data_IF_175848702274
#
_entry.id   IF_175848702274
#
_cell.length_a   1.000
_cell.length_b   1.000
_cell.length_c   1.000
_cell.angle_alpha   90.00
_cell.angle_beta   90.00
_cell.angle_gamma   90.00
#
_symmetry.space_group_name_H-M   'P 1'
#
loop_
_entity.id
_entity.type
_entity.pdbx_description
1 polymer ?
#
# COMPACT_ATOMS: atom_id res chain seq x y z
N UNK A 1 5.62 -24.02 -3.87
CA UNK A 1 5.96 -22.60 -3.88
C UNK A 1 7.26 -22.71 -4.56
N UNK A 2 7.56 -22.00 -5.81
CA UNK A 2 9.06 -21.35 -6.51
C UNK A 2 9.82 -20.38 -5.85
N UNK A 3 11.16 -20.41 -5.79
CA UNK A 3 11.75 -19.96 -4.97
C UNK A 3 12.22 -18.83 -6.50
N UNK A 4 12.55 -17.67 -6.46
CA UNK A 4 12.78 -16.72 -7.94
C UNK A 4 13.87 -15.76 -7.82
N UNK A 5 15.25 -15.95 -7.53
CA UNK A 5 15.96 -14.51 -7.69
C UNK A 5 16.59 -14.02 -8.30
N UNK A 6 16.43 -14.30 -9.74
CA UNK A 6 17.24 -13.32 -10.83
C UNK A 6 15.76 -13.21 -11.83
N UNK A 7 15.79 -12.57 -12.79
CA UNK A 7 14.78 -11.89 -13.48
C UNK A 7 15.22 -13.22 -14.52
N UNK A 8 15.83 -14.44 -15.01
CA UNK A 8 15.79 -14.99 -15.81
C UNK A 8 15.29 -16.35 -15.32
N UNK A 9 15.06 -16.67 -13.96
CA UNK A 9 14.30 -17.78 -13.36
C UNK A 9 12.97 -17.04 -13.07
N UNK A 10 12.19 -15.67 -13.45
CA UNK A 10 11.24 -15.17 -13.51
C UNK A 10 10.65 -15.55 -15.05
N UNK A 11 11.21 -15.32 -16.27
CA UNK A 11 11.57 -15.78 -17.90
C UNK A 11 11.02 -16.94 -17.95
N UNK A 12 11.82 -17.64 -16.91
CA UNK A 12 11.46 -19.71 -17.00
C UNK A 12 10.28 -20.32 -16.56
N UNK A 13 9.98 -19.63 -15.23
CA UNK A 13 8.55 -19.97 -14.46
C UNK A 13 7.47 -19.40 -15.40
N UNK A 14 7.23 -18.11 -16.11
CA UNK A 14 6.68 -17.89 -16.79
C UNK A 14 6.30 -18.41 -18.15
N UNK A 15 7.20 -19.00 -18.76
CA UNK A 15 7.53 -19.77 -20.09
C UNK A 15 6.36 -20.95 -20.01
N UNK A 16 7.17 -21.94 -18.56
CA UNK A 16 6.28 -23.18 -17.75
C UNK A 16 4.71 -22.65 -17.61
N UNK A 17 4.58 -21.60 -17.03
CA UNK A 17 2.52 -21.33 -17.42
C UNK A 17 2.15 -20.38 -18.54
N UNK A 18 2.74 -20.24 -19.33
CA UNK A 18 2.35 -19.64 -20.80
C UNK A 18 0.60 -19.45 -20.99
N UNK A 19 0.10 -18.94 -21.20
CA UNK A 19 -1.41 -19.08 -21.45
C UNK A 19 -2.64 -19.35 -20.00
N UNK A 20 -1.54 -18.96 -18.76
CA UNK A 20 -2.49 -19.03 -17.60
C UNK A 20 -2.66 -17.87 -17.30
N UNK A 21 -3.65 -17.30 -16.49
CA UNK A 21 -3.93 -16.01 -15.68
C UNK A 21 -2.76 -15.61 -14.34
N UNK A 22 -2.07 -14.61 -14.89
CA UNK A 22 -1.13 -14.63 -13.35
C UNK A 22 -1.57 -13.80 -12.65
N UNK A 23 -1.91 -13.77 -11.65
CA UNK A 23 -1.62 -12.42 -10.51
C UNK A 23 -0.49 -12.21 -9.60
N UNK A 24 -0.48 -10.77 -9.26
CA UNK A 24 0.97 -10.53 -9.06
C UNK A 24 0.72 -9.55 -7.35
N UNK A 25 1.62 -9.85 -6.34
CA UNK A 25 1.38 -9.14 -5.14
C UNK A 25 2.60 -8.68 -4.67
N UNK A 26 2.56 -6.99 -5.35
CA UNK A 26 4.38 -6.60 -4.73
C UNK A 26 4.44 -6.62 -3.76
N UNK A 27 5.70 -6.74 -2.84
CA UNK A 27 5.54 -6.14 -1.35
C UNK A 27 6.82 -5.88 -0.93
N UNK A 28 7.07 -5.07 0.19
CA UNK A 28 8.48 -5.20 0.36
C UNK A 28 8.88 -6.23 1.23
N UNK A 29 8.05 -6.76 1.81
CA UNK A 29 8.86 -7.88 2.73
C UNK A 29 8.22 -7.51 3.97
N UNK A 30 8.87 -8.43 5.27
CA UNK A 30 8.17 -8.28 6.46
C UNK A 30 6.83 -8.59 6.76
N UNK A 31 6.05 -9.47 5.70
CA UNK A 31 4.73 -10.32 5.72
C UNK A 31 3.63 -10.07 7.01
N UNK A 32 2.89 -9.76 7.21
CA UNK A 32 1.91 -10.02 7.94
C UNK A 32 0.61 -10.33 7.26
N UNK A 33 -0.53 -10.17 8.11
CA UNK A 33 -1.75 -10.80 7.68
C UNK A 33 -2.72 -9.89 6.39
N UNK A 34 -2.27 -8.56 6.48
CA UNK A 34 -2.54 -7.78 5.48
C UNK A 34 -2.14 -8.36 4.11
N UNK A 35 -0.96 -8.57 4.05
CA UNK A 35 -0.21 -8.92 3.22
C UNK A 35 -0.60 -10.58 3.07
N UNK A 36 -1.22 -11.35 3.54
CA UNK A 36 -1.25 -12.64 3.30
C UNK A 36 -3.03 -12.70 2.83
N UNK A 37 -3.68 -11.72 3.08
CA UNK A 37 -4.89 -11.11 2.74
C UNK A 37 -4.92 -11.29 0.86
N UNK A 38 -4.06 -10.22 0.58
CA UNK A 38 -3.68 -9.44 -0.83
C UNK A 38 -2.90 -10.98 -1.81
N UNK A 39 -2.42 -11.41 -1.11
CA UNK A 39 -2.04 -13.40 -1.43
C UNK A 39 -2.71 -13.90 -1.36
N UNK A 40 -4.04 -14.68 -0.88
CA UNK A 40 -5.04 -15.21 -0.60
C UNK A 40 -6.22 -14.76 -1.69
N UNK A 41 -6.02 -13.61 -1.95
CA UNK A 41 -7.33 -13.28 -2.75
C UNK A 41 -6.44 -13.38 -4.38
N UNK A 42 -5.08 -13.13 -4.77
CA UNK A 42 -4.31 -13.26 -5.97
C UNK A 42 -4.52 -14.71 -6.00
N UNK A 43 -4.38 -15.66 -5.40
CA UNK A 43 -4.48 -17.26 -5.50
C UNK A 43 -6.21 -17.31 -6.06
N UNK A 44 -7.25 -16.91 -5.29
CA UNK A 44 -8.46 -16.96 -6.14
C UNK A 44 -8.78 -16.64 -7.02
N UNK A 45 -8.54 -15.61 -7.55
CA UNK A 45 -8.57 -15.01 -8.38
C UNK A 45 -7.64 -15.13 -9.69
N UNK A 46 -6.68 -16.09 -9.87
CA UNK A 46 -5.79 -16.54 -11.35
C UNK A 46 -5.53 -18.00 -10.94
N UNK A 47 -4.75 -18.10 -11.75
CA UNK A 47 -4.50 -19.77 -11.97
C UNK A 47 -2.70 -20.39 -11.71
N UNK A 48 -2.47 -18.65 -11.42
CA UNK A 48 -1.00 -18.94 -10.90
C UNK A 48 -0.57 -17.47 -9.96
N UNK A 49 -0.05 -17.73 -9.39
CA UNK A 49 0.03 -16.19 -8.10
C UNK A 49 1.48 -15.87 -7.48
N UNK A 50 2.24 -14.88 -7.98
CA UNK A 50 3.41 -14.26 -7.81
C UNK A 50 3.69 -13.23 -6.86
N UNK A 51 4.16 -13.31 -5.84
CA UNK A 51 4.76 -12.53 -4.33
C UNK A 51 6.15 -11.82 -4.68
N UNK A 52 6.19 -10.50 -4.82
CA UNK A 52 7.28 -9.78 -4.93
C UNK A 52 7.81 -9.88 -3.15
N UNK A 53 9.23 -9.95 -3.04
CA UNK A 53 9.59 -9.09 -1.66
C UNK A 53 11.08 -8.52 -1.88
N UNK A 54 10.79 -7.26 -1.86
CA UNK A 54 11.82 -6.23 -2.54
C UNK A 54 11.70 -5.13 -2.08
N UNK A 55 12.83 -4.54 -1.05
CA UNK A 55 12.83 -3.52 0.11
C UNK A 55 13.65 -2.42 -1.43
N UNK A 56 12.52 -1.71 -2.31
CA UNK A 56 13.04 -0.66 -3.27
C UNK A 56 13.80 0.68 -2.63
N UNK A 57 14.85 0.81 -2.95
CA UNK A 57 15.55 1.56 -2.56
C UNK A 57 15.22 2.89 -2.71
N UNK A 58 14.85 3.67 -3.91
CA UNK A 58 14.67 4.49 -4.49
C UNK A 58 12.94 4.96 -4.12
N UNK A 59 12.35 4.16 -3.86
CA UNK A 59 10.99 5.58 -2.66
C UNK A 59 11.60 5.68 -1.22
N UNK A 60 12.29 5.52 -1.05
CA UNK A 60 13.26 6.05 1.04
C UNK A 60 13.95 7.61 0.48
N UNK A 61 13.39 8.16 1.48
CA UNK A 61 14.00 9.78 1.40
C UNK A 61 15.41 9.08 2.31
N UNK A 62 16.61 10.49 2.01
CA UNK A 62 17.73 10.56 2.97
C UNK A 62 16.78 10.77 4.54
N UNK A 63 17.53 9.69 5.31
CA UNK A 63 16.84 9.61 6.56
C UNK A 63 15.49 9.41 6.86
N UNK A 64 15.03 8.71 5.94
CA UNK A 64 13.71 7.49 6.12
C UNK A 64 14.80 6.20 7.00
N UNK A 65 13.48 5.24 7.11
CA UNK A 65 13.71 4.07 7.63
C UNK A 65 14.11 2.62 7.00
N UNK A 66 15.28 3.19 5.83
CA UNK A 66 15.41 1.95 4.65
C UNK A 66 16.65 1.13 5.61
N UNK A 67 17.44 1.37 6.02
CA UNK A 67 18.32 0.89 6.73
C UNK A 67 18.19 -0.18 7.84
N UNK A 68 16.84 0.43 8.69
CA UNK A 68 16.15 -0.51 9.25
C UNK A 68 14.00 -0.77 9.40
N UNK A 69 14.28 -0.78 8.13
CA UNK A 69 13.36 -1.47 7.23
C UNK A 69 13.11 -3.28 7.61
N UNK A 70 11.97 -3.61 8.06
CA UNK A 70 12.16 -5.33 8.46
C UNK A 70 12.47 -6.43 7.88
N UNK A 71 13.36 -7.11 7.84
CA UNK A 71 13.59 -8.13 6.84
C UNK A 71 14.14 -9.44 7.36
N UNK A 72 13.05 -10.08 6.73
CA UNK A 72 13.17 -11.56 7.34
C UNK A 72 12.43 -12.73 6.34
N UNK A 73 13.88 -12.44 5.13
CA UNK A 73 13.09 -13.63 4.22
C UNK A 73 12.90 -14.84 4.53
N UNK A 74 13.32 -15.28 5.75
CA UNK A 74 12.56 -17.00 5.67
C UNK A 74 10.76 -17.11 5.94
N UNK A 75 10.80 -15.95 6.99
CA UNK A 75 9.51 -15.58 7.01
C UNK A 75 8.73 -15.28 6.38
N UNK A 76 8.73 -14.28 5.42
CA UNK A 76 8.44 -14.01 3.86
C UNK A 76 8.10 -15.79 3.35
N UNK A 77 8.64 -16.07 3.00
CA UNK A 77 8.78 -17.29 2.43
C UNK A 77 7.79 -18.51 2.73
N UNK A 78 8.07 -18.40 4.06
CA UNK A 78 6.76 -19.47 5.25
C UNK A 78 5.30 -18.60 4.26
N UNK A 79 5.25 -17.40 5.42
CA UNK A 79 4.15 -16.22 4.61
C UNK A 79 3.34 -17.13 3.59
N UNK A 80 4.55 -16.28 2.53
CA UNK A 80 3.64 -16.62 1.03
C UNK A 80 3.38 -17.82 0.58
N UNK A 81 4.04 -19.11 0.84
CA UNK A 81 3.85 -20.54 0.62
C UNK A 81 2.38 -20.83 1.52
N UNK A 82 2.28 -20.63 2.89
CA UNK A 82 1.22 -20.85 3.68
C UNK A 82 -0.10 -19.93 2.91
N UNK A 83 -0.25 -19.34 2.67
CA UNK A 83 -1.01 -18.18 1.87
C UNK A 83 -1.32 -18.71 -0.07
N UNK A 84 -0.40 -20.10 -0.08
CA UNK A 84 -0.51 -20.37 -1.55
C UNK A 84 0.17 -19.75 -2.90
N UNK A 85 0.69 -19.05 -2.65
CA UNK A 85 1.68 -18.43 -4.06
C UNK A 85 2.33 -19.36 -4.54
N UNK A 86 2.31 -19.70 -5.81
CA UNK A 86 2.80 -20.59 -6.82
C UNK A 86 4.58 -19.93 -6.90
N UNK A 87 4.88 -18.73 -7.01
CA UNK A 87 6.08 -17.90 -6.56
C UNK A 87 6.44 -17.22 -5.96
N UNK A 88 7.50 -17.23 -5.51
CA UNK A 88 8.03 -15.91 -4.98
C UNK A 88 8.95 -15.20 -5.31
N UNK A 89 9.58 -14.06 -5.95
CA UNK A 89 10.45 -13.42 -6.52
C UNK A 89 11.17 -12.55 -5.57
N UNK A 90 12.59 -12.97 -5.48
CA UNK A 90 13.51 -12.07 -4.17
C UNK A 90 14.76 -11.43 -4.98
N UNK A 91 14.40 -10.20 -5.76
CA UNK A 91 15.44 -9.76 -6.50
C UNK A 91 16.48 -9.02 -6.02
N UNK A 92 17.86 -9.09 -6.38
CA UNK A 92 18.63 -8.04 -5.44
C UNK A 92 18.50 -6.68 -6.32
N UNK A 93 19.05 -5.05 -5.42
CA UNK A 93 18.91 -4.22 -6.07
C UNK A 93 19.70 -4.17 -7.32
N UNK A 94 20.81 -4.64 -7.69
CA UNK A 94 21.77 -4.84 -9.49
C UNK A 94 20.50 -4.92 -10.34
N UNK A 95 19.83 -6.27 -9.54
CA UNK A 95 19.23 -6.50 -11.23
C UNK A 95 18.22 -5.58 -11.49
N UNK A 96 17.42 -5.04 -10.40
CA UNK A 96 16.19 -3.94 -10.73
C UNK A 96 16.75 -2.75 -10.72
N UNK A 97 17.74 -2.38 -11.21
CA UNK A 97 17.91 -0.91 -11.06
C UNK A 97 20.08 -1.05 -11.72
N UNK A 98 19.75 -1.76 -13.50
CA UNK A 98 21.04 -1.71 -13.98
C UNK A 98 21.43 -0.17 -14.66
N UNK A 99 20.62 0.79 -14.74
CA UNK A 99 20.32 2.11 -14.83
C UNK A 99 19.40 2.85 -14.04
N UNK A 100 20.27 4.31 -13.92
CA UNK A 100 19.16 5.62 -13.07
C UNK A 100 18.03 5.48 -13.74
N UNK A 101 17.70 5.31 -14.93
CA UNK A 101 15.91 5.03 -15.45
C UNK A 101 15.36 5.18 -14.52
N UNK A 102 14.40 6.06 -14.24
CA UNK A 102 12.94 6.65 -13.53
C UNK A 102 11.57 7.00 -14.15
N UNK A 103 10.87 6.53 -13.54
CA UNK A 103 9.66 7.29 -14.01
C UNK A 103 8.70 8.34 -12.82
N UNK A 104 8.32 9.11 -13.63
CA UNK A 104 7.32 10.03 -12.72
C UNK A 104 6.28 9.74 -12.53
N UNK A 105 5.94 9.76 -11.28
CA UNK A 105 4.31 10.08 -10.75
C UNK A 105 3.72 11.37 -11.38
N UNK A 106 2.34 11.25 -11.29
CA UNK A 106 1.35 12.76 -11.60
C UNK A 106 1.65 13.40 -10.88
N UNK A 107 2.39 14.70 -11.05
CA UNK A 107 2.71 16.15 -10.09
C UNK A 107 1.79 16.22 -9.46
N UNK A 108 0.41 16.34 -9.72
CA UNK A 108 -0.81 16.70 -9.26
C UNK A 108 -0.84 15.73 -7.77
N UNK A 109 -0.85 14.30 -8.07
CA UNK A 109 -1.15 13.15 -7.40
C UNK A 109 0.16 12.96 -6.38
N UNK A 110 1.28 13.15 -6.64
CA UNK A 110 2.66 13.20 -6.01
C UNK A 110 2.95 14.47 -4.98
N UNK A 111 2.45 15.37 -4.89
CA UNK A 111 2.71 16.88 -4.35
C UNK A 111 1.78 16.82 -3.54
N UNK A 112 0.89 15.84 -2.89
CA UNK A 112 -0.36 16.48 -2.03
C UNK A 112 0.06 15.26 -0.94
N UNK A 113 -0.67 15.33 0.57
CA UNK A 113 -0.72 13.66 1.21
C UNK A 113 0.80 13.54 1.40
N UNK A 114 0.74 12.35 1.43
CA UNK A 114 1.96 11.35 1.77
C UNK A 114 3.06 11.69 0.68
N UNK A 115 2.85 12.20 -0.70
CA UNK A 115 3.61 12.90 -1.60
C UNK A 115 4.21 14.33 -0.65
N UNK A 116 3.80 15.04 -0.26
CA UNK A 116 3.68 15.91 -0.20
C UNK A 116 5.16 15.78 1.28
N UNK A 117 4.49 15.16 2.10
CA UNK A 117 5.40 14.63 3.30
C UNK A 117 7.40 13.70 2.71
N UNK A 118 6.75 13.04 1.64
CA UNK A 118 7.58 11.88 1.31
C UNK A 118 8.04 12.62 -0.42
N UNK A 119 8.68 13.66 -0.81
CA UNK A 119 9.04 13.92 -2.03
C UNK A 119 9.73 12.98 -2.87
N UNK A 120 9.70 12.65 -4.36
CA UNK A 120 9.86 11.54 -4.76
C UNK A 120 9.88 9.96 -4.48
N UNK A 121 9.30 9.85 -3.43
CA UNK A 121 8.69 8.42 -2.99
C UNK A 121 7.71 7.85 -4.10
N UNK A 122 7.08 7.95 -4.77
CA UNK A 122 5.93 8.06 -5.85
C UNK A 122 6.71 8.15 -6.90
N UNK A 123 7.82 8.64 -7.19
CA UNK A 123 8.36 8.24 -8.25
C UNK A 123 9.15 6.87 -7.94
N UNK A 124 9.74 6.75 -6.99
CA UNK A 124 10.31 5.05 -7.20
C UNK A 124 8.86 4.20 -6.79
N UNK A 125 8.30 4.59 -6.47
CA UNK A 125 6.87 3.57 -6.90
C UNK A 125 6.84 2.89 -8.18
N UNK A 126 6.61 4.19 -8.81
CA UNK A 126 6.03 3.94 -10.09
C UNK A 126 7.10 3.43 -11.12
N UNK A 127 8.32 3.74 -10.74
CA UNK A 127 10.06 3.08 -11.46
C UNK A 127 9.71 1.76 -10.94
N UNK A 128 9.49 1.41 -9.60
CA UNK A 128 9.63 -0.57 -9.43
C UNK A 128 8.46 -1.21 -10.39
N UNK A 129 7.46 -0.19 -9.75
CA UNK A 129 6.10 -0.97 -10.49
C UNK A 129 5.96 -1.83 -11.90
N UNK A 130 6.49 -0.53 -12.51
CA UNK A 130 6.58 -0.65 -13.95
C UNK A 130 7.25 -1.71 -14.51
N UNK A 131 8.75 -2.00 -13.60
CA UNK A 131 9.72 -2.98 -14.12
C UNK A 131 9.30 -4.20 -13.56
N UNK A 132 8.32 -4.35 -12.32
CA UNK A 132 7.89 -5.60 -12.22
C UNK A 132 6.56 -6.14 -13.45
N UNK A 133 5.49 -5.29 -13.73
CA UNK A 133 4.64 -4.98 -14.76
C UNK A 133 5.55 -6.11 -15.75
N UNK A 134 6.76 -5.27 -16.24
CA UNK A 134 7.31 -5.53 -17.87
C UNK A 134 8.03 -6.98 -17.59
N UNK A 135 8.34 -7.52 -16.59
CA UNK A 135 8.57 -8.76 -16.31
C UNK A 135 7.62 -9.75 -16.28
N UNK A 136 7.17 -9.35 -15.48
CA UNK A 136 6.06 -10.60 -15.01
C UNK A 136 4.58 -10.51 -15.68
N UNK A 137 4.14 -9.55 -16.67
CA UNK A 137 3.33 -9.22 -17.48
C UNK A 137 1.75 -9.67 -16.74
N UNK A 138 1.39 -9.71 -15.45
CA UNK A 138 0.62 -9.92 -14.55
C UNK A 138 -1.10 -9.65 -15.48
N UNK A 139 -1.93 -10.77 -15.42
CA UNK A 139 -3.55 -9.69 -15.71
C UNK A 139 -4.01 -9.27 -14.29
N UNK A 140 -3.92 -9.13 -13.26
CA UNK A 140 -3.77 -8.61 -12.40
C UNK A 140 -2.85 -8.19 -11.02
N UNK A 141 -2.53 -7.01 -10.94
CA UNK A 141 -1.77 -6.92 -9.22
C UNK A 141 -2.67 -6.27 -8.31
N UNK A 142 -2.37 -6.64 -6.90
CA UNK A 142 -3.18 -6.59 -5.41
C UNK A 142 -2.66 -5.61 -5.15
N UNK A 143 -3.34 -4.51 -4.65
CA UNK A 143 -2.99 -3.58 -3.77
C UNK A 143 -4.36 -3.20 -2.51
N UNK A 144 -3.74 -2.56 -1.35
CA UNK A 144 -3.90 -2.64 0.00
C UNK A 144 -4.51 -1.29 -0.18
N UNK A 145 -6.06 -1.18 0.01
CA UNK A 145 -6.75 0.35 0.24
C UNK A 145 -6.11 0.77 1.22
N UNK A 146 -5.27 0.33 2.08
CA UNK A 146 -4.69 0.87 3.16
C UNK A 146 -3.48 2.24 2.63
N UNK A 147 -2.83 1.88 1.59
CA UNK A 147 -1.88 3.27 0.92
C UNK A 147 -2.58 3.50 -0.25
N UNK A 148 -3.85 3.60 -0.05
CA UNK A 148 -5.04 5.03 -0.67
C UNK A 148 -4.53 5.57 -1.92
N UNK A 149 -3.33 6.27 -1.64
CA UNK A 149 -2.58 7.13 -2.72
C UNK A 149 -1.85 7.11 -3.94
N UNK A 150 -0.98 5.54 -3.02
CA UNK A 150 -0.14 4.38 -3.65
C UNK A 150 -1.39 4.07 -4.71
N UNK A 151 -2.35 2.77 -4.24
CA UNK A 151 -3.66 2.91 -5.01
C UNK A 151 -3.83 3.10 -6.38
N UNK A 152 -4.40 4.53 -6.00
CA UNK A 152 -4.62 5.65 -6.99
C UNK A 152 -3.36 5.80 -8.13
N UNK A 153 -1.98 6.26 -7.63
CA UNK A 153 -1.32 6.65 -8.53
C UNK A 153 -0.73 5.17 -9.68
N UNK A 154 -0.54 4.06 -8.51
CA UNK A 154 -0.44 3.02 -9.50
C UNK A 154 -1.72 2.45 -10.57
N UNK A 155 -2.95 2.85 -10.28
CA UNK A 155 -3.85 2.95 -11.59
C UNK A 155 -3.78 4.07 -12.24
N UNK A 156 -3.33 5.38 -12.19
CA UNK A 156 -2.89 6.15 -13.17
C UNK A 156 -1.35 5.48 -13.92
N UNK A 157 -0.87 5.23 -13.22
CA UNK A 157 0.65 4.50 -13.92
C UNK A 157 0.03 3.39 -15.13
N UNK A 158 -0.42 2.59 -14.95
CA UNK A 158 -1.28 1.40 -15.45
C UNK A 158 -1.77 2.10 -16.59
N UNK A 159 -3.11 2.98 -16.50
CA UNK A 159 -3.91 3.58 -17.51
C UNK A 159 -2.82 4.57 -18.23
N UNK A 160 -1.71 5.32 -18.10
CA UNK A 160 -0.81 6.44 -18.67
C UNK A 160 0.02 5.36 -19.45
N UNK A 161 0.53 4.35 -19.34
CA UNK A 161 1.21 3.56 -20.02
C UNK A 161 1.34 2.47 -20.62
N UNK A 162 -0.48 2.21 -20.58
CA UNK A 162 -1.31 1.37 -21.40
C UNK A 162 -0.70 -0.12 -21.08
N UNK A 163 -0.28 -0.19 -19.55
CA UNK A 163 -0.71 -1.73 -19.49
C UNK A 163 -1.91 -2.66 -19.27
N UNK A 164 -1.99 -3.72 -19.85
CA UNK A 164 -3.22 -4.35 -19.96
C UNK A 164 -3.14 -5.22 -18.64
N UNK A 165 -3.17 -4.73 -17.72
CA UNK A 165 -3.07 -5.04 -16.11
C UNK A 165 -4.51 -4.62 -15.23
N UNK A 166 -4.92 -4.93 -14.55
CA UNK A 166 -6.02 -4.61 -13.53
C UNK A 166 -5.64 -4.79 -12.21
N UNK A 167 -5.54 -3.46 -11.51
CA UNK A 167 -5.41 -3.07 -10.42
C UNK A 167 -6.21 -3.33 -9.27
N UNK A 168 -6.27 -4.35 -8.79
CA UNK A 168 -7.71 -4.45 -7.76
C UNK A 168 -7.50 -4.55 -6.31
N UNK A 169 -7.97 -3.72 -5.91
CA UNK A 169 -8.38 -3.00 -4.56
C UNK A 169 -8.44 -3.79 -3.98
N UNK A 170 -8.30 -4.43 -2.42
CA UNK A 170 -8.17 -4.88 -1.81
C UNK A 170 -8.38 -4.50 -0.57
N UNK A 171 -9.36 -4.71 0.73
CA UNK A 171 -9.39 -4.21 1.99
C UNK A 171 -8.29 -3.73 3.04
N UNK A 172 -8.61 -3.14 3.74
CA UNK A 172 -7.72 -3.15 5.02
C UNK A 172 -7.75 -4.16 5.65
N UNK A 173 -7.04 -4.52 6.47
CA UNK A 173 -7.22 -5.73 7.41
C UNK A 173 -6.39 -4.81 8.49
N UNK A 174 -6.97 -5.03 9.79
CA UNK A 174 -6.64 -4.33 11.38
C UNK A 174 -6.78 -5.79 12.04
N UNK A 175 -6.06 -5.24 13.31
CA UNK A 175 -6.25 -6.41 14.54
C UNK A 175 -7.51 -6.06 15.00
N UNK A 176 -7.86 -6.88 16.05
CA UNK A 176 -8.80 -7.23 17.17
C UNK A 176 -9.29 -5.57 17.48
N UNK A 177 -8.51 -4.19 17.80
CA UNK A 177 -8.70 -3.30 18.39
C UNK A 177 -8.71 -2.39 17.50
N UNK A 178 -9.03 -2.78 16.39
CA UNK A 178 -8.90 -1.90 15.01
C UNK A 178 -7.90 -1.24 14.53
N UNK A 179 -6.86 -1.53 14.78
CA UNK A 179 -5.19 -0.95 14.28
C UNK A 179 -5.18 -1.30 12.89
N UNK A 180 -5.08 -0.45 11.72
CA UNK A 180 -4.43 -0.87 10.72
C UNK A 180 -3.42 -1.55 10.50
N UNK A 181 -3.43 -3.17 9.96
CA UNK A 181 -1.92 -3.98 10.14
C UNK A 181 -0.79 -3.01 9.20
N UNK A 182 0.33 -2.85 9.38
CA UNK A 182 1.35 -2.36 9.01
C UNK A 182 2.55 -2.84 9.67
N UNK A 183 3.62 -3.03 8.74
CA UNK A 183 5.27 -3.51 8.96
C UNK A 183 5.73 -2.75 9.91
N UNK A 184 5.44 -1.28 10.26
CA UNK A 184 5.81 -0.49 10.87
C UNK A 184 5.21 -0.05 12.44
N UNK A 185 4.25 -1.12 12.73
CA UNK A 185 3.23 -1.39 13.89
C UNK A 185 4.31 -2.00 14.89
N UNK A 186 5.74 -2.49 14.12
CA UNK A 186 6.42 -3.63 14.88
C UNK A 186 7.52 -2.36 15.95
N UNK A 187 7.72 -1.09 15.54
CA UNK A 187 8.04 -0.33 15.87
C UNK A 187 7.43 0.65 17.37
N UNK A 188 6.37 0.16 17.41
CA UNK A 188 5.41 0.62 18.34
C UNK A 188 5.74 0.06 19.89
N UNK A 189 5.60 0.51 21.11
CA UNK A 189 5.78 -0.18 22.66
C UNK A 189 4.32 -0.11 22.86
N UNK A 190 3.99 -0.91 23.75
CA UNK A 190 2.17 -1.67 24.44
C UNK A 190 1.69 -0.17 24.37
N UNK A 191 2.39 0.90 25.44
CA UNK A 191 1.36 1.91 25.14
C UNK A 191 1.39 3.34 23.84
N UNK A 192 2.28 2.89 22.76
CA UNK A 192 2.01 3.64 21.75
C UNK A 192 0.92 2.96 20.88
N UNK A 193 1.17 1.46 21.04
CA UNK A 193 -0.03 0.79 19.86
C UNK A 193 -1.56 1.28 20.51
N UNK A 194 -1.94 1.16 21.74
CA UNK A 194 -3.00 1.57 22.26
C UNK A 194 -3.40 2.85 21.53
N UNK A 195 -2.31 3.97 21.49
CA UNK A 195 -2.75 5.38 21.22
C UNK A 195 -2.90 5.45 19.49
N UNK A 196 -2.06 4.41 18.95
CA UNK A 196 -1.83 4.61 17.42
C UNK A 196 -4.07 3.81 17.07
N UNK A 197 -4.65 3.04 17.89
CA UNK A 197 -5.96 2.86 17.63
C UNK A 197 -6.69 4.19 17.66
N UNK A 198 -6.26 5.16 17.99
CA UNK A 198 -7.04 6.76 17.96
C UNK A 198 -7.34 6.87 16.41
N UNK A 199 -6.12 6.32 15.90
CA UNK A 199 -6.74 6.53 13.95
C UNK A 199 -7.86 6.41 13.87
N UNK A 200 -8.16 4.63 14.09
CA UNK A 200 -9.46 3.75 13.36
C UNK A 200 -10.58 4.63 14.35
N UNK A 201 -10.58 4.59 15.65
CA UNK A 201 -11.65 5.29 16.39
C UNK A 201 -12.10 6.86 15.80
N UNK A 202 -11.08 7.66 15.09
CA UNK A 202 -11.31 8.72 14.61
C UNK A 202 -12.33 8.30 13.27
N UNK A 203 -11.96 7.77 12.72
CA UNK A 203 -12.36 7.04 11.47
C UNK A 203 -13.82 6.55 12.16
N UNK A 204 -14.15 5.89 12.59
CA UNK A 204 -15.32 5.27 13.53
C UNK A 204 -16.07 6.72 13.32
N UNK A 205 -15.91 7.44 14.25
CA UNK A 205 -16.70 8.81 14.81
C UNK A 205 -17.17 9.32 13.44
N UNK A 206 -15.88 9.61 12.30
CA UNK A 206 -16.61 10.36 11.06
C UNK A 206 -17.62 9.47 10.86
N UNK A 207 -17.47 8.21 10.33
CA UNK A 207 -18.46 6.92 9.67
C UNK A 207 -19.70 7.42 10.52
N UNK A 208 -20.05 7.44 11.83
CA UNK A 208 -20.95 7.83 12.21
C UNK A 208 -21.13 8.86 12.49
N UNK A 209 -21.07 10.14 12.19
CA UNK A 209 -21.46 11.51 12.32
C UNK A 209 -22.06 11.69 10.49
N UNK A 210 -21.48 10.87 9.75
CA UNK A 210 -21.84 10.69 7.87
C UNK A 210 -23.23 9.89 8.32
N UNK A 211 -22.94 9.22 8.46
CA UNK A 211 -24.28 7.85 9.09
C UNK A 211 -25.65 8.62 10.03
N UNK A 212 -25.36 9.97 10.54
CA UNK A 212 -26.29 10.75 11.33
C UNK A 212 -26.40 12.39 10.35
N UNK A 213 -26.17 12.06 9.02
CA UNK A 213 -26.46 12.94 8.46
C UNK A 213 -25.38 14.03 8.01
N UNK A 214 -24.76 14.00 8.72
CA UNK A 214 -23.19 15.00 9.07
C UNK A 214 -22.31 14.94 7.82
N UNK A 215 -22.27 15.95 6.53
CA UNK A 215 -21.83 15.82 5.51
C UNK A 215 -20.81 16.75 5.51
N UNK A 216 -20.83 18.07 5.84
CA UNK A 216 -19.66 18.62 5.84
C UNK A 216 -18.20 18.10 6.37
N UNK A 217 -17.27 18.67 5.32
CA UNK A 217 -15.83 18.06 5.58
C UNK A 217 -15.03 18.71 6.86
N UNK A 218 -15.51 20.22 7.19
CA UNK A 218 -14.95 20.84 8.07
C UNK A 218 -15.56 20.17 9.63
N UNK A 219 -16.28 20.02 9.67
CA UNK A 219 -17.35 19.42 10.89
C UNK A 219 -16.48 18.78 11.11
N UNK A 220 -16.36 17.43 10.14
CA UNK A 220 -16.09 15.76 10.46
C UNK A 220 -14.50 15.91 10.88
N UNK A 221 -13.67 16.66 10.43
CA UNK A 221 -12.00 16.66 10.14
C UNK A 221 -12.10 17.54 12.08
N UNK A 222 -12.80 18.25 12.73
CA UNK A 222 -13.41 19.03 13.68
C UNK A 222 -13.36 17.88 14.70
N UNK A 223 -14.29 17.30 14.33
CA UNK A 223 -14.70 16.10 15.31
C UNK A 223 -13.46 14.79 15.15
N UNK A 224 -13.14 14.33 13.93
CA UNK A 224 -11.55 13.56 14.56
C UNK A 224 -10.77 14.16 15.04
N UNK A 225 -10.09 15.11 14.45
CA UNK A 225 -9.33 15.80 15.48
C UNK A 225 -9.40 15.60 17.12
N UNK A 226 -10.07 15.79 17.31
CA UNK A 226 -11.02 15.55 18.86
C UNK A 226 -9.99 14.87 19.44
N UNK A 227 -10.34 13.05 18.67
CA UNK A 227 -10.54 12.34 18.94
C UNK A 227 -9.18 11.60 18.87
N UNK A 228 -8.26 12.35 18.04
CA UNK A 228 -6.82 12.06 17.77
C UNK A 228 -5.92 12.69 19.08
N UNK A 229 -6.49 13.89 19.67
CA UNK A 229 -5.46 14.26 20.65
C UNK A 229 -5.25 13.23 21.82
N UNK A 230 -3.72 13.18 22.25
CA UNK A 230 -3.48 14.49 22.44
C UNK A 230 -2.01 14.24 21.02
N UNK A 231 -2.32 13.34 19.83
CA UNK A 231 -1.53 12.44 18.69
C UNK A 231 -1.11 14.12 17.97
N UNK A 232 -0.16 14.17 17.33
CA UNK A 232 0.60 15.49 16.69
C UNK A 232 0.18 14.76 15.13
N UNK A 233 -1.37 15.41 14.35
CA UNK A 233 -1.71 15.42 13.18
C UNK A 233 -0.78 15.74 12.49
N UNK A 234 -0.82 14.96 10.91
CA UNK A 234 -0.16 15.48 9.77
C UNK A 234 -0.51 15.70 9.13
N UNK A 235 -1.83 14.91 8.42
CA UNK A 235 -3.25 15.58 7.89
C UNK A 235 -4.46 15.17 8.36
N UNK A 236 -5.26 15.46 8.39
CA UNK A 236 -6.98 14.95 7.68
C UNK A 236 -7.73 15.09 6.64
N UNK A 237 -8.00 14.56 6.03
CA UNK A 237 -8.42 15.02 4.63
C UNK A 237 -9.38 13.94 4.25
N UNK A 238 -10.21 14.99 3.53
CA UNK A 238 -11.62 14.54 2.81
C UNK A 238 -11.54 14.87 1.15
N UNK A 239 -11.76 13.38 0.86
CA UNK A 239 -11.39 14.03 -1.35
C UNK A 239 -12.35 12.74 -2.04
N UNK A 240 -12.43 13.34 -2.85
CA UNK A 240 -13.21 12.43 -4.18
C UNK A 240 -12.50 10.93 -4.36
N UNK A 241 -12.51 10.29 -5.15
CA UNK A 241 -11.76 8.93 -5.34
C UNK A 241 -10.13 9.35 -6.27
N UNK A 242 -10.57 10.43 -7.24
CA UNK A 242 -9.40 11.39 -7.39
C UNK A 242 -8.37 12.27 -6.52
N UNK A 243 -8.70 12.01 -5.20
CA UNK A 243 -7.96 12.83 -4.69
C UNK A 243 -8.25 14.34 -4.44
N UNK A 244 -9.48 14.54 -4.99
CA UNK A 244 -9.81 16.25 -4.82
C UNK A 244 -10.27 16.35 -3.22
N UNK A 245 -9.45 17.24 -2.80
CA UNK A 245 -10.59 17.87 -1.70
C UNK A 245 -12.10 18.27 -1.73
N UNK A 246 -13.10 17.73 -1.28
CA UNK A 246 -14.34 18.20 -0.95
C UNK A 246 -15.03 18.82 0.42
N UNK A 247 -15.68 19.40 -0.13
CA UNK A 247 -16.13 20.75 0.96
C UNK A 247 -17.65 19.77 1.38
N UNK A 248 -18.31 18.57 1.08
CA UNK A 248 -19.38 17.86 1.13
C UNK A 248 -19.18 16.56 1.03
N UNK A 249 -19.42 15.67 1.78
CA UNK A 249 -18.75 14.10 1.80
C UNK A 249 -20.10 13.48 0.43
N UNK A 250 -19.70 12.91 0.18
CA UNK A 250 -20.42 12.33 -1.25
C UNK A 250 -20.66 10.55 -0.91
N UNK A 251 -21.81 9.86 -0.74
CA UNK A 251 -21.75 8.54 -0.11
C UNK A 251 -20.90 7.96 -0.52
N UNK A 252 -20.17 6.98 -1.41
CA UNK A 252 -19.94 5.71 -2.34
C UNK A 252 -19.06 6.51 -3.01
N UNK A 253 -18.98 7.64 -2.84
CA UNK A 253 -17.58 8.65 -3.89
C UNK A 253 -16.67 9.12 -3.15
N UNK A 254 -16.38 9.39 -1.82
CA UNK A 254 -15.90 10.05 -0.51
C UNK A 254 -14.76 8.71 -0.10
N UNK A 255 -13.27 9.71 0.34
CA UNK A 255 -12.40 8.65 0.77
C UNK A 255 -12.20 9.61 2.12
N UNK A 256 -12.06 9.49 3.18
CA UNK A 256 -11.36 9.96 4.52
C UNK A 256 -10.01 9.40 4.84
N UNK A 257 -9.17 10.22 4.67
CA UNK A 257 -7.76 10.24 5.04
C UNK A 257 -6.58 10.92 6.13
N UNK A 258 -5.94 9.91 6.76
CA UNK A 258 -5.48 10.30 7.58
C UNK A 258 -4.07 10.11 7.84
N UNK A 259 -3.25 10.30 8.45
CA UNK A 259 -1.89 10.56 8.83
C UNK A 259 -1.60 11.36 9.85
N UNK A 260 -0.98 10.58 11.54
CA UNK A 260 -0.42 10.96 12.62
C UNK A 260 0.76 10.32 12.78
N UNK A 261 1.16 11.09 14.08
CA UNK A 261 2.26 10.43 14.62
C UNK A 261 2.25 9.67 15.82
N UNK A 262 2.43 8.77 16.29
CA UNK A 262 2.48 8.00 17.48
C UNK A 262 3.72 7.61 17.89
N UNK A 263 4.27 8.50 18.95
CA UNK A 263 5.82 8.84 19.44
C UNK A 263 6.60 9.35 17.93
N UNK A 264 7.04 8.44 17.38
CA UNK A 264 8.37 8.81 16.34
C UNK A 264 7.87 8.16 15.45
N UNK A 265 6.70 7.54 15.12
CA UNK A 265 6.44 6.32 14.56
C UNK A 265 5.09 7.37 13.53
N UNK A 266 5.26 7.76 12.27
CA UNK A 266 4.22 8.55 11.73
C UNK A 266 3.61 6.85 11.12
N UNK A 267 1.83 7.22 11.43
CA UNK A 267 0.74 5.97 11.00
C UNK A 267 -0.36 6.58 9.85
N UNK A 268 -0.31 5.64 8.89
CA UNK A 268 -1.71 6.10 8.16
C UNK A 268 -3.13 5.69 8.29
N UNK A 269 -4.26 5.87 8.12
CA UNK A 269 -4.97 4.98 7.85
C UNK A 269 -6.06 5.65 7.23
N UNK A 270 -7.18 4.94 6.39
CA UNK A 270 -8.58 5.53 5.42
C UNK A 270 -9.67 4.77 6.14
N UNK A 271 -10.87 5.66 5.66
CA UNK A 271 -11.93 5.33 5.05
C UNK A 271 -12.71 5.27 4.16
N UNK A 272 -13.47 4.28 3.40
CA UNK A 272 -13.70 4.28 1.55
C UNK A 272 -15.63 4.64 2.31
N UNK A 273 -16.09 5.72 1.71
CA UNK A 273 -17.86 6.13 1.82
C UNK A 273 -18.34 5.57 0.16
#
# INVERSE_FOLDING_TARGET
MQILRNIAEVKDFLALNQGKEIGFVPTMGALHAGHESLIKKSVQDNEVSIVSVFVNPTQFLAGEDLENYPRNEARDIEVAKAAGADAIFLPDVSQMYPSDISIKAPSALASILEGATRPGHFDGVCTVLAKFFNIIRPMRAYFGKKDTQQLIIVQNLVKSLFFDIEIVPCDIIRAGDGLALSSRNSYLGESELIEACKLYRALVKAKALVSAGTFSSDVIKAEMAKVLDPLKIDYIEICDRELNSIDQIQTDKSIILIAAYVGKTRLIDNLWL
#
